data_IF_271766284023
#
_entry.id   IF_271766284023
#
_cell.length_a   1.000
_cell.length_b   1.000
_cell.length_c   1.000
_cell.angle_alpha   90.00
_cell.angle_beta   90.00
_cell.angle_gamma   90.00
#
_symmetry.space_group_name_H-M   'P 1'
#
loop_
_entity.id
_entity.type
_entity.pdbx_description
1 polymer ?
#
# COMPACT_ATOMS: atom_id res chain seq x y z
N UNK A 1 -4.67 4.78 12.32
CA UNK A 1 -4.37 3.83 13.63
C UNK A 1 -2.90 3.29 13.59
N UNK A 2 -2.68 2.48 12.58
CA UNK A 2 -1.28 2.36 13.05
C UNK A 2 -0.29 2.98 13.17
N UNK A 3 0.11 4.08 12.88
CA UNK A 3 1.09 5.47 13.76
C UNK A 3 0.49 5.35 15.15
N UNK A 4 -0.37 5.23 15.79
CA UNK A 4 -0.88 5.91 17.16
C UNK A 4 -0.47 4.40 17.72
N UNK A 5 -0.56 3.10 17.31
CA UNK A 5 -0.01 1.84 18.09
C UNK A 5 1.22 1.74 18.63
N UNK A 6 2.46 2.47 17.47
CA UNK A 6 3.79 1.91 17.49
C UNK A 6 4.18 2.95 18.60
N UNK A 7 5.43 2.17 19.20
CA UNK A 7 6.20 3.18 20.48
C UNK A 7 7.18 4.15 19.57
N UNK A 8 7.55 4.97 20.19
CA UNK A 8 8.66 5.75 19.91
C UNK A 8 9.61 5.30 18.64
N UNK A 9 10.20 5.64 17.62
CA UNK A 9 11.26 4.42 16.52
C UNK A 9 10.54 3.02 16.30
N UNK A 10 8.91 2.83 16.20
CA UNK A 10 9.27 1.77 16.17
C UNK A 10 8.09 1.47 14.35
N UNK A 11 8.54 0.61 14.12
CA UNK A 11 8.89 0.11 12.53
C UNK A 11 7.19 -0.64 12.23
N UNK A 12 6.57 -0.38 11.33
CA UNK A 12 5.52 -0.93 10.33
C UNK A 12 6.15 -1.72 9.71
N UNK A 13 5.29 -2.97 9.05
CA UNK A 13 5.40 -3.59 8.10
C UNK A 13 3.88 -3.44 7.47
N UNK A 14 3.98 -3.07 5.92
CA UNK A 14 2.42 -2.46 5.51
C UNK A 14 2.56 -3.68 4.31
N UNK A 15 1.77 -4.41 4.23
CA UNK A 15 2.01 -5.09 3.08
C UNK A 15 0.42 -4.37 2.05
N UNK A 16 1.03 -4.05 0.83
CA UNK A 16 -0.21 -3.48 -0.30
C UNK A 16 -0.45 -4.40 -0.90
N UNK A 17 -1.11 -4.78 -2.20
CA UNK A 17 -1.56 -4.70 -3.61
C UNK A 17 -1.22 -3.12 -4.12
N UNK A 18 -0.33 -3.37 -5.33
CA UNK A 18 -0.13 -2.25 -6.15
C UNK A 18 -0.37 -2.55 -7.52
N UNK A 19 -0.81 -1.56 -8.17
CA UNK A 19 -1.39 -1.83 -10.07
C UNK A 19 0.14 -1.44 -10.28
N UNK A 20 0.38 -2.11 -11.46
CA UNK A 20 1.38 -2.15 -11.95
C UNK A 20 0.96 -1.30 -13.80
N UNK A 21 0.01 -1.19 -14.13
CA UNK A 21 -0.59 -0.26 -15.26
C UNK A 21 -0.69 -1.71 -16.00
N UNK A 22 -0.78 -2.97 -15.90
CA UNK A 22 -1.22 -4.56 -16.64
C UNK A 22 -2.46 -4.23 -17.02
N UNK A 23 -2.85 -4.25 -18.06
CA UNK A 23 -4.42 -4.17 -18.47
C UNK A 23 -5.16 -5.53 -18.00
N UNK A 24 -4.59 -6.70 -17.41
CA UNK A 24 -5.00 -7.83 -16.06
C UNK A 24 -5.10 -6.87 -14.91
N UNK A 25 -5.04 -5.66 -14.61
CA UNK A 25 -5.29 -5.18 -13.02
C UNK A 25 -5.74 -4.25 -13.37
N UNK A 26 -6.29 -3.21 -14.65
CA UNK A 26 -7.10 -2.45 -14.65
C UNK A 26 -8.07 -2.46 -13.80
N UNK A 27 -8.90 -1.58 -13.08
CA UNK A 27 -10.09 -1.77 -12.62
C UNK A 27 -11.48 -1.98 -13.71
N UNK A 28 -11.58 -3.23 -13.66
CA UNK A 28 -13.03 -3.07 -14.85
C UNK A 28 -14.32 -2.02 -14.25
N UNK A 29 -15.12 -1.38 -14.74
CA UNK A 29 -16.17 -0.53 -14.51
C UNK A 29 -17.45 -1.54 -14.27
N UNK A 30 -17.22 -2.76 -14.06
CA UNK A 30 -18.18 -3.88 -14.74
C UNK A 30 -19.00 -4.66 -13.55
N UNK A 31 -18.38 -4.38 -12.72
CA UNK A 31 -19.02 -5.64 -11.52
C UNK A 31 -18.87 -5.50 -10.12
N UNK A 32 -19.53 -4.17 -9.34
CA UNK A 32 -19.73 -3.98 -8.46
C UNK A 32 -19.97 -5.00 -7.10
N UNK A 33 -20.27 -5.84 -7.26
CA UNK A 33 -20.32 -7.17 -6.42
C UNK A 33 -19.27 -7.84 -6.23
N UNK A 34 -18.11 -8.27 -7.08
CA UNK A 34 -17.10 -9.26 -6.95
C UNK A 34 -15.56 -8.55 -5.94
N UNK A 35 -16.06 -7.30 -6.17
CA UNK A 35 -14.48 -6.51 -6.73
C UNK A 35 -13.24 -5.81 -5.07
N UNK A 36 -13.92 -5.97 -3.92
CA UNK A 36 -13.22 -5.95 -2.78
C UNK A 36 -11.57 -5.68 -3.10
N UNK A 37 -11.63 -6.76 -3.59
CA UNK A 37 -9.79 -6.70 -4.02
C UNK A 37 -8.98 -6.10 -4.96
N UNK A 38 -9.65 -5.26 -5.81
CA UNK A 38 -8.99 -4.23 -7.00
C UNK A 38 -9.09 -2.88 -6.12
N UNK A 39 -10.42 -2.39 -4.99
CA UNK A 39 -10.63 -1.25 -4.17
C UNK A 39 -9.58 -0.98 -3.04
N UNK A 40 -7.89 -2.07 -2.77
CA UNK A 40 -6.93 -2.04 -2.33
C UNK A 40 -6.07 -1.74 -2.92
N UNK A 41 -6.11 -1.59 -4.39
CA UNK A 41 -4.63 -1.47 -5.11
C UNK A 41 -4.19 0.29 -5.12
N UNK A 42 -3.11 0.55 -4.44
CA UNK A 42 -2.59 1.74 -4.55
C UNK A 42 -1.28 1.93 -5.63
N UNK A 43 -1.25 2.96 -6.39
CA UNK A 43 -0.28 3.41 -6.65
C UNK A 43 0.83 2.97 -5.74
N UNK A 44 2.05 2.67 -5.63
CA UNK A 44 2.91 2.99 -5.06
C UNK A 44 3.72 3.99 -4.68
N UNK A 45 3.78 5.61 -5.75
CA UNK A 45 4.22 6.50 -4.95
C UNK A 45 2.71 7.19 -4.24
N UNK A 46 1.63 6.96 -4.53
CA UNK A 46 0.34 7.28 -3.62
C UNK A 46 0.64 6.99 -2.06
N UNK A 47 0.64 5.87 -1.90
CA UNK A 47 0.75 5.18 -0.82
C UNK A 47 2.17 5.67 -0.21
N UNK A 48 3.14 5.87 -0.79
CA UNK A 48 4.31 6.33 -0.27
C UNK A 48 4.39 7.48 0.53
N UNK A 49 3.60 8.98 -0.33
CA UNK A 49 2.87 10.28 0.20
C UNK A 49 1.86 9.64 0.90
N UNK A 50 1.14 9.09 1.11
CA UNK A 50 -0.13 8.79 2.06
C UNK A 50 0.67 8.44 3.98
N UNK A 51 1.97 7.93 3.67
CA UNK A 51 2.86 7.04 5.13
C UNK A 51 3.41 8.33 5.38
N UNK A 52 3.71 9.40 4.34
CA UNK A 52 4.76 10.75 4.65
C UNK A 52 3.56 11.73 5.56
N UNK A 53 2.64 11.98 4.72
CA UNK A 53 0.94 12.60 5.33
C UNK A 53 0.92 12.31 6.64
N UNK A 54 0.93 11.17 6.87
CA UNK A 54 0.25 10.84 8.49
C UNK A 54 1.43 10.48 9.38
N UNK A 55 2.71 11.18 8.82
CA UNK A 55 3.98 11.09 9.95
C UNK A 55 4.68 10.26 10.21
N UNK A 56 4.48 8.77 9.05
CA UNK A 56 5.33 8.19 9.05
C UNK A 56 6.69 8.72 7.98
N UNK A 57 7.80 7.61 8.26
CA UNK A 57 9.41 8.43 8.14
C UNK A 57 9.01 6.81 7.04
N UNK A 58 8.77 6.69 5.59
CA UNK A 58 9.30 5.81 4.85
C UNK A 58 10.41 4.97 5.13
N UNK A 59 11.25 3.84 5.06
CA UNK A 59 12.43 3.60 4.91
C UNK A 59 12.85 3.08 3.92
N UNK A 60 12.13 1.79 3.10
CA UNK A 60 12.32 1.06 2.06
C UNK A 60 10.90 0.51 1.55
N UNK A 61 11.03 -0.09 0.15
CA UNK A 61 9.98 -0.77 -0.43
C UNK A 61 10.33 -1.77 -0.82
N UNK A 62 9.37 -2.68 -0.44
CA UNK A 62 10.10 -4.43 -1.45
C UNK A 62 9.26 -4.42 -2.02
N UNK A 63 9.24 -5.01 -3.49
CA UNK A 63 8.09 -5.33 -4.29
C UNK A 63 8.41 -7.18 -4.44
N UNK A 64 7.26 -7.88 -3.98
CA UNK A 64 6.96 -8.76 -3.99
C UNK A 64 6.51 -9.19 -5.07
N UNK A 65 6.34 -11.08 -5.61
CA UNK A 65 6.02 -11.89 -6.36
C UNK A 65 3.87 -10.95 -6.51
N UNK A 66 3.40 -11.08 -7.70
CA UNK A 66 1.73 -11.07 -8.20
C UNK A 66 1.67 -9.78 -7.65
N UNK A 67 1.99 -8.61 -7.53
CA UNK A 67 1.72 -7.30 -7.75
C UNK A 67 1.82 -6.68 -5.58
N UNK A 68 2.50 -7.64 -4.84
CA UNK A 68 2.60 -7.34 -3.82
C UNK A 68 3.65 -6.00 -3.25
N UNK A 69 3.35 -5.36 -2.86
CA UNK A 69 4.95 -4.10 -1.99
C UNK A 69 4.69 -4.43 -0.01
N UNK A 70 5.43 -4.15 -0.32
CA UNK A 70 5.96 -4.08 1.19
C UNK A 70 6.41 -3.07 1.47
N UNK A 71 5.91 -1.89 2.78
CA UNK A 71 6.93 -0.71 3.18
C UNK A 71 6.88 -0.94 4.60
N UNK A 72 8.45 -0.71 4.94
CA UNK A 72 8.83 -0.18 5.88
C UNK A 72 8.45 1.13 6.12
N UNK A 73 7.75 1.21 7.28
CA UNK A 73 7.28 2.67 8.08
C UNK A 73 7.76 2.40 9.26
N UNK A 74 8.83 3.88 9.60
CA UNK A 74 9.10 4.25 10.93
C UNK A 74 8.16 5.30 11.29
N UNK A 75 7.85 5.10 12.95
CA UNK A 75 7.47 6.35 13.33
C UNK A 75 8.48 7.29 14.14
#
# INVERSE_FOLDING_TARGET
MAYQLLSDQGVALIQIRYDDGSEKFKPKLRDYHQNAITFTSYHLDEFWDIALQIGFYPLCITLGSSCYAYYFLKK
#
